data_IF_954100406501
#
_entry.id   IF_954100406501
#
_cell.length_a   1.000
_cell.length_b   1.000
_cell.length_c   1.000
_cell.angle_alpha   90.00
_cell.angle_beta   90.00
_cell.angle_gamma   90.00
#
_symmetry.space_group_name_H-M   'P 1'
#
loop_
_entity.id
_entity.type
_entity.pdbx_description
1 polymer ?
#
# COMPACT_ATOMS: atom_id res chain seq x y z
N UNK A 1 7.50 -8.31 1.24
CA UNK A 1 5.69 -9.63 1.23
C UNK A 1 5.78 -9.02 2.88
N UNK A 2 6.35 -9.49 3.80
CA UNK A 2 6.15 -9.44 5.19
C UNK A 2 5.90 -7.79 5.68
N UNK A 3 6.55 -6.53 5.79
CA UNK A 3 5.98 -5.26 5.84
C UNK A 3 5.06 -4.79 5.24
N UNK A 4 4.59 -5.33 3.58
CA UNK A 4 3.68 -4.90 3.19
C UNK A 4 2.38 -5.91 3.98
N UNK A 5 2.18 -6.94 4.43
CA UNK A 5 1.20 -7.64 5.39
C UNK A 5 0.99 -6.43 6.39
N UNK A 6 2.13 -6.13 7.17
CA UNK A 6 1.79 -5.47 8.30
C UNK A 6 1.50 -3.79 7.67
N UNK A 7 1.44 -3.04 6.84
CA UNK A 7 0.83 -2.44 6.33
C UNK A 7 -0.54 -2.39 5.69
N UNK A 8 -0.96 -3.60 5.07
CA UNK A 8 -2.27 -4.08 5.46
C UNK A 8 -3.35 -4.33 6.19
N UNK A 9 -2.42 -4.94 7.42
CA UNK A 9 -3.09 -4.73 8.72
C UNK A 9 -3.34 -3.52 9.38
N UNK A 10 -2.79 -2.55 9.24
CA UNK A 10 -2.70 -1.38 9.30
C UNK A 10 -4.03 -0.54 8.98
N UNK A 11 -3.81 -0.52 7.38
CA UNK A 11 -5.06 -0.17 6.31
C UNK A 11 -6.31 -0.92 6.93
N UNK A 12 -6.43 -1.60 7.17
CA UNK A 12 -7.71 -2.65 7.41
C UNK A 12 -8.14 -1.93 8.82
N UNK A 13 -7.03 -1.59 9.57
CA UNK A 13 -7.76 -1.36 11.27
C UNK A 13 -8.39 0.18 11.10
N UNK A 14 -7.73 0.63 10.02
CA UNK A 14 -7.91 2.16 9.82
C UNK A 14 -9.44 2.31 8.58
N UNK A 15 -9.83 1.11 8.20
CA UNK A 15 -11.14 0.84 7.14
C UNK A 15 -12.14 -0.01 8.37
N UNK A 16 -11.76 -0.57 8.90
CA UNK A 16 -12.89 -1.40 9.79
C UNK A 16 -13.92 -0.07 10.12
N UNK A 17 -13.91 0.99 10.76
CA UNK A 17 -15.20 1.83 10.96
C UNK A 17 -15.99 1.72 9.67
N UNK A 18 -15.21 2.49 8.55
CA UNK A 18 -16.70 2.22 7.45
C UNK A 18 -16.86 0.89 7.03
N UNK A 19 -16.48 0.24 6.90
CA UNK A 19 -16.89 -1.65 6.86
C UNK A 19 -17.88 -1.71 8.06
N UNK A 20 -17.85 -1.36 9.19
CA UNK A 20 -18.59 -1.71 10.26
C UNK A 20 -19.92 -0.63 10.14
N UNK A 21 -20.09 0.53 9.81
CA UNK A 21 -21.09 1.19 9.49
C UNK A 21 -21.77 0.53 8.16
N UNK A 22 -21.24 0.38 7.47
CA UNK A 22 -21.69 -0.86 6.07
C UNK A 22 -22.23 -1.75 6.32
N UNK A 23 -21.68 -2.65 7.66
CA UNK A 23 -22.68 -3.95 7.63
C UNK A 23 -23.79 -3.10 9.06
N UNK A 24 -24.22 -2.05 9.45
CA UNK A 24 -25.40 -1.55 10.75
C UNK A 24 -24.25 -1.81 11.74
N UNK A 25 -23.39 -1.98 11.88
CA UNK A 25 -22.90 -1.89 13.69
C UNK A 25 -21.92 -0.84 14.45
N UNK A 26 -22.71 -0.43 15.04
CA UNK A 26 -22.56 1.14 15.34
C UNK A 26 -21.68 0.53 17.09
N UNK A 27 -20.20 1.23 17.07
CA UNK A 27 -19.50 0.77 18.62
C UNK A 27 -19.27 2.57 18.43
N UNK A 28 -19.87 3.10 19.79
CA UNK A 28 -19.85 4.14 20.31
C UNK A 28 -17.95 4.21 20.02
N UNK A 29 -17.28 4.15 20.84
CA UNK A 29 -15.83 4.51 20.86
C UNK A 29 -15.33 4.47 19.93
N UNK A 30 -15.66 3.50 18.33
CA UNK A 30 -14.60 4.05 17.20
C UNK A 30 -15.24 5.43 16.38
N UNK A 31 -16.35 5.34 16.57
CA UNK A 31 -17.05 6.83 16.02
C UNK A 31 -16.69 7.83 16.33
N UNK A 32 -16.11 8.04 17.70
CA UNK A 32 -16.23 9.41 18.66
C UNK A 32 -13.96 9.09 18.19
N UNK A 33 -14.07 8.14 17.67
CA UNK A 33 -12.24 8.64 16.73
C UNK A 33 -12.11 9.11 15.59
N UNK A 34 -13.58 9.29 15.04
CA UNK A 34 -13.83 10.60 13.75
C UNK A 34 -13.10 9.66 12.87
N UNK A 35 -12.99 8.84 12.32
CA UNK A 35 -11.74 8.58 11.37
C UNK A 35 -12.23 8.94 10.19
N UNK A 36 -10.97 9.49 9.32
CA UNK A 36 -10.78 10.02 7.97
C UNK A 36 -11.43 8.59 7.21
N UNK A 37 -13.19 9.31 6.41
CA UNK A 37 -13.53 8.28 5.93
C UNK A 37 -12.54 7.52 4.70
N UNK A 38 -12.81 6.53 3.84
CA UNK A 38 -11.92 6.17 3.21
C UNK A 38 -12.19 6.32 1.84
N UNK A 39 -10.36 6.91 1.31
CA UNK A 39 -10.76 7.54 -0.42
C UNK A 39 -10.58 6.17 -1.34
N UNK A 40 -10.77 6.19 -2.61
CA UNK A 40 -11.07 5.14 -3.53
C UNK A 40 -9.44 4.29 -3.37
N UNK A 41 -8.44 5.04 -3.16
CA UNK A 41 -7.14 4.93 -3.70
C UNK A 41 -6.37 3.86 -2.28
N UNK A 42 -7.24 3.80 -1.27
CA UNK A 42 -7.23 2.95 0.24
C UNK A 42 -7.47 2.07 -0.05
N UNK A 43 -8.88 1.51 -1.01
CA UNK A 43 -9.46 0.64 -1.28
C UNK A 43 -8.70 -0.42 -2.42
N UNK A 44 -8.45 0.23 -3.49
CA UNK A 44 -7.22 0.09 -4.39
C UNK A 44 -5.98 -0.75 -3.93
N UNK A 45 -5.18 0.24 -2.98
CA UNK A 45 -4.50 -0.04 -2.46
C UNK A 45 -4.95 -1.31 -1.72
N UNK A 46 -5.61 -1.86 -0.88
CA UNK A 46 -6.04 -3.22 -0.22
C UNK A 46 -6.00 -4.24 -1.03
N UNK A 47 -6.35 -3.91 -2.53
CA UNK A 47 -6.55 -5.44 -3.39
C UNK A 47 -4.63 -5.85 -3.54
N UNK A 48 -3.91 -4.99 -3.53
CA UNK A 48 -2.15 -5.82 -3.79
C UNK A 48 -2.30 -6.71 -2.88
N UNK A 49 -2.80 -6.82 -1.63
CA UNK A 49 -2.61 -8.10 -0.93
C UNK A 49 -2.57 -9.34 -1.70
N UNK A 50 -3.67 -9.58 -2.67
CA UNK A 50 -4.06 -10.75 -2.94
C UNK A 50 -3.06 -11.28 -4.05
N UNK A 51 -2.07 -10.53 -4.90
CA UNK A 51 -0.92 -10.42 -5.61
C UNK A 51 0.31 -11.40 -4.58
N UNK A 52 0.44 -11.18 -3.51
CA UNK A 52 0.98 -11.39 -2.45
C UNK A 52 0.80 -13.21 -2.50
N UNK A 53 -0.12 -14.15 -2.65
CA UNK A 53 -0.11 -15.33 -3.12
C UNK A 53 0.37 -15.76 -4.10
N UNK A 54 0.58 -15.52 -5.36
CA UNK A 54 1.06 -15.54 -6.59
C UNK A 54 2.75 -15.27 -6.22
N UNK A 55 3.13 -14.23 -5.35
CA UNK A 55 4.82 -13.79 -4.84
C UNK A 55 5.06 -15.19 -4.08
N UNK A 56 4.58 -15.58 -3.02
CA UNK A 56 5.12 -16.70 -2.11
C UNK A 56 4.93 -18.13 -3.28
N UNK A 57 3.86 -18.41 -3.87
CA UNK A 57 4.21 -19.25 -4.70
C UNK A 57 5.27 -19.26 -5.67
N UNK A 58 5.58 -18.25 -5.98
CA UNK A 58 6.73 -17.89 -6.74
C UNK A 58 8.07 -18.12 -6.37
N UNK A 59 8.07 -18.20 -5.11
CA UNK A 59 9.38 -18.29 -4.29
C UNK A 59 9.64 -19.54 -4.01
N UNK A 60 8.51 -20.00 -3.06
CA UNK A 60 8.74 -21.65 -2.99
C UNK A 60 8.65 -23.09 -4.20
N UNK A 61 8.34 -22.39 -5.24
CA UNK A 61 8.42 -22.78 -6.46
C UNK A 61 10.17 -22.50 -7.53
N UNK A 62 10.38 -21.42 -7.22
CA UNK A 62 11.06 -20.84 -8.61
C UNK A 62 10.26 -20.52 -9.78
N UNK A 63 9.23 -20.19 -9.83
CA UNK A 63 8.42 -19.89 -10.84
C UNK A 63 8.22 -18.56 -11.15
N UNK A 64 9.27 -18.42 -12.23
CA UNK A 64 9.31 -17.31 -13.04
C UNK A 64 7.85 -16.60 -13.22
N UNK A 65 6.71 -17.31 -13.90
CA UNK A 65 5.13 -17.03 -14.62
C UNK A 65 5.08 -16.04 -13.35
N UNK A 66 4.45 -16.93 -12.31
CA UNK A 66 3.94 -16.43 -11.19
C UNK A 66 4.65 -15.06 -10.59
N UNK A 67 5.96 -15.02 -10.40
CA UNK A 67 6.81 -13.90 -9.93
C UNK A 67 6.38 -12.23 -11.22
N UNK A 68 5.82 -13.32 -12.35
CA UNK A 68 5.74 -11.71 -13.07
C UNK A 68 4.44 -11.53 -12.80
N UNK A 69 3.48 -12.52 -12.09
CA UNK A 69 1.90 -12.07 -11.88
C UNK A 69 2.06 -11.16 -10.49
N UNK A 70 2.88 -11.34 -9.92
CA UNK A 70 2.86 -10.49 -8.09
C UNK A 70 3.94 -9.38 -8.47
N UNK A 71 4.49 -9.31 -9.63
CA UNK A 71 5.56 -7.34 -9.84
C UNK A 71 4.77 -7.20 -10.36
N UNK A 72 3.46 -7.51 -11.37
CA UNK A 72 2.52 -6.80 -12.10
C UNK A 72 1.52 -6.54 -11.04
N UNK A 73 1.29 -7.12 -10.31
CA UNK A 73 0.23 -6.77 -9.14
C UNK A 73 0.71 -5.77 -8.65
N UNK A 74 1.85 -5.68 -7.67
CA UNK A 74 2.38 -4.92 -6.91
C UNK A 74 2.70 -3.68 -7.64
N UNK A 75 2.75 -3.54 -8.77
CA UNK A 75 3.14 -2.01 -9.45
C UNK A 75 1.65 -1.44 -9.46
N UNK A 76 0.63 -2.42 -10.13
CA UNK A 76 -0.72 -1.42 -10.63
C UNK A 76 -1.35 -1.11 -9.21
N UNK A 77 -1.17 -1.96 -8.63
CA UNK A 77 -2.49 -2.21 -6.99
C UNK A 77 -1.31 -1.64 -5.89
N UNK A 78 -0.16 -1.79 -5.93
CA UNK A 78 0.63 -1.55 -4.93
C UNK A 78 1.21 0.33 -4.65
N UNK A 79 2.23 0.02 -6.14
CA UNK A 79 3.14 1.35 -5.56
C UNK A 79 2.27 2.31 -6.73
N UNK A 80 1.37 2.11 -8.03
CA UNK A 80 0.52 3.22 -8.47
C UNK A 80 -0.51 4.19 -7.49
N UNK A 81 -1.56 3.38 -6.45
CA UNK A 81 -2.43 3.84 -5.73
C UNK A 81 -1.52 4.90 -4.79
N UNK A 82 -0.12 4.46 -4.32
CA UNK A 82 0.64 4.93 -3.53
C UNK A 82 1.55 6.26 -3.58
N UNK A 83 1.51 6.46 -5.02
CA UNK A 83 2.05 7.46 -5.82
C UNK A 83 0.84 8.17 -6.64
N UNK A 84 0.10 8.12 -6.49
CA UNK A 84 -1.37 8.61 -6.74
C UNK A 84 -2.08 9.35 -5.69
N UNK A 85 -2.01 9.05 -4.24
CA UNK A 85 -1.93 9.71 -3.49
C UNK A 85 -0.75 10.39 -2.52
N UNK A 86 -0.04 10.13 -2.93
CA UNK A 86 1.36 10.96 -2.54
C UNK A 86 0.85 12.86 -3.59
N UNK A 87 0.48 12.13 -4.80
CA UNK A 87 0.17 13.40 -5.50
C UNK A 87 -1.40 14.15 -5.00
N UNK A 88 -2.09 13.17 -4.67
CA UNK A 88 -3.26 13.68 -4.16
C UNK A 88 -3.18 14.53 -2.87
N UNK A 89 -2.28 14.19 -1.95
CA UNK A 89 -2.11 14.98 -0.20
C UNK A 89 -1.46 16.06 -0.49
N UNK A 90 -0.53 15.97 -1.57
CA UNK A 90 1.12 16.90 -1.76
C UNK A 90 0.74 18.53 -1.23
N UNK A 91 -0.35 18.94 -1.57
CA UNK A 91 -0.84 21.05 -1.59
C UNK A 91 -0.81 20.64 -0.39
N UNK A 92 -1.54 19.69 0.40
CA UNK A 92 -2.00 19.53 2.07
C UNK A 92 -0.96 19.60 2.56
N UNK A 93 -0.14 18.77 2.26
CA UNK A 93 1.23 18.80 3.23
C UNK A 93 2.41 19.91 2.90
N UNK A 94 2.34 20.19 1.35
CA UNK A 94 3.41 21.47 1.38
C UNK A 94 2.45 22.76 2.19
N UNK A 95 1.01 23.05 2.12
CA UNK A 95 0.74 23.90 3.04
C UNK A 95 1.02 23.50 4.06
N UNK A 96 0.85 22.71 4.70
CA UNK A 96 1.14 22.37 6.32
C UNK A 96 2.55 22.77 6.43
N UNK A 97 3.34 22.09 5.85
CA UNK A 97 4.95 22.45 5.96
C UNK A 97 5.57 24.00 5.72
N UNK A 98 4.67 25.04 4.86
CA UNK A 98 5.23 26.21 4.90
C UNK A 98 4.87 26.92 6.39
N UNK A 99 3.55 26.38 6.56
CA UNK A 99 2.89 27.68 7.07
C UNK A 99 2.14 27.10 8.97
N UNK A 100 2.30 25.91 9.00
CA UNK A 100 2.03 25.33 10.19
C UNK A 100 0.76 24.98 10.89
N UNK A 101 0.39 25.27 11.70
CA UNK A 101 -1.41 25.00 12.27
C UNK A 101 -1.63 26.57 11.73
N UNK A 102 -1.19 27.14 10.92
CA UNK A 102 -2.06 28.74 10.77
C UNK A 102 -2.32 28.73 8.98
N UNK A 103 -2.61 27.26 8.44
CA UNK A 103 -3.12 27.27 7.40
C UNK A 103 -5.02 26.84 7.42
N UNK A 104 -5.52 27.64 7.00
CA UNK A 104 -6.96 27.37 6.60
C UNK A 104 -7.25 26.19 5.80
N UNK A 105 -8.34 25.42 5.99
CA UNK A 105 -8.40 24.11 5.16
C UNK A 105 -7.51 23.07 5.11
N UNK A 106 -6.71 22.93 5.71
CA UNK A 106 -6.36 21.44 6.03
C UNK A 106 -6.92 20.58 6.82
N UNK A 107 -7.30 19.59 6.13
CA UNK A 107 -7.93 18.44 7.37
C UNK A 107 -7.08 18.08 7.75
N UNK A 108 -7.70 17.84 9.50
CA UNK A 108 -6.99 17.27 10.75
C UNK A 108 -7.68 16.46 11.17
N UNK A 109 -7.23 15.19 12.04
CA UNK A 109 -8.09 14.02 12.76
C UNK A 109 -6.83 13.91 13.92
N UNK A 110 -8.00 14.44 15.21
CA UNK A 110 -7.54 14.60 16.21
C UNK A 110 -6.14 15.38 16.73
N UNK A 111 -6.40 16.76 15.73
CA UNK A 111 -5.51 17.90 15.71
C UNK A 111 -3.91 17.57 14.76
N UNK A 112 -4.25 16.44 14.29
CA UNK A 112 -3.27 15.93 13.58
C UNK A 112 -3.49 16.15 11.84
N UNK A 113 -2.81 16.95 11.09
CA UNK A 113 -2.75 17.06 9.41
C UNK A 113 -2.73 15.77 9.03
N UNK A 114 -3.89 15.37 8.85
CA UNK A 114 -4.12 14.16 7.87
C UNK A 114 -2.99 13.67 6.56
N UNK A 115 -2.79 14.54 5.85
CA UNK A 115 -1.87 14.71 4.37
C UNK A 115 -0.51 14.28 5.48
N UNK A 116 -0.24 14.64 6.42
CA UNK A 116 1.38 14.24 7.23
C UNK A 116 1.25 12.68 7.84
N UNK A 117 -0.15 12.64 8.35
CA UNK A 117 0.15 11.11 8.85
C UNK A 117 -0.04 10.12 7.06
N UNK A 118 -0.77 10.37 6.20
CA UNK A 118 -0.48 10.03 5.44
C UNK A 118 0.76 9.93 4.66
N UNK A 119 1.51 10.81 4.61
CA UNK A 119 2.90 10.65 3.76
C UNK A 119 3.80 9.59 4.63
N UNK A 120 3.63 9.80 6.10
CA UNK A 120 4.11 8.51 7.24
C UNK A 120 4.24 7.22 6.47
N UNK A 121 2.96 6.65 6.27
CA UNK A 121 2.12 5.54 5.68
C UNK A 121 3.33 5.47 4.31
N UNK A 122 2.38 6.35 3.36
CA UNK A 122 2.99 6.24 1.61
C UNK A 122 4.80 5.95 1.94
N UNK A 123 5.25 6.39 2.27
CA UNK A 123 6.88 6.96 2.39
C UNK A 123 7.26 5.02 2.59
N UNK A 124 7.00 4.40 3.92
CA UNK A 124 7.49 3.28 4.23
C UNK A 124 6.60 2.14 3.12
N UNK A 125 5.07 2.43 2.70
CA UNK A 125 4.33 1.54 1.36
C UNK A 125 5.47 1.77 0.29
N UNK A 126 6.00 3.06 -0.24
CA UNK A 126 6.42 3.20 -1.48
C UNK A 126 7.99 2.81 -1.36
N UNK A 127 8.48 2.39 -0.03
CA UNK A 127 10.00 1.43 0.28
C UNK A 127 9.91 0.00 -0.14
N UNK A 128 8.35 -0.38 0.51
CA UNK A 128 8.00 -1.87 0.45
C UNK A 128 8.01 -2.16 -0.76
N UNK A 129 7.16 -1.20 -1.88
CA UNK A 129 6.66 -1.44 -3.20
C UNK A 129 7.74 -1.57 -3.68
N UNK A 130 8.76 -0.56 -3.71
CA UNK A 130 10.01 -0.92 -4.80
C UNK A 130 11.11 -1.78 -4.60
N UNK A 131 11.63 -1.85 -3.19
CA UNK A 131 11.59 -3.04 -3.07
C UNK A 131 11.41 -4.50 -3.43
N UNK A 132 10.32 -4.74 -3.51
CA UNK A 132 9.31 -5.46 -3.63
C UNK A 132 9.55 -6.23 -5.15
N UNK A 133 9.60 -4.88 -6.12
CA UNK A 133 9.46 -4.81 -7.42
C UNK A 133 11.23 -5.42 -7.87
N UNK A 134 11.91 -4.50 -7.42
CA UNK A 134 13.27 -4.86 -7.51
C UNK A 134 13.74 -6.20 -7.46
N UNK A 135 13.10 -6.65 -6.29
CA UNK A 135 13.95 -7.90 -5.93
C UNK A 135 13.00 -8.84 -6.77
N UNK A 136 11.91 -8.74 -6.90
CA UNK A 136 10.77 -9.54 -7.93
C UNK A 136 11.20 -10.05 -9.51
N UNK A 137 11.71 -8.82 -9.42
CA UNK A 137 12.24 -8.67 -11.23
C UNK A 137 13.54 -9.56 -11.62
N UNK A 138 14.36 -8.86 -10.50
CA UNK A 138 16.07 -9.85 -10.44
C UNK A 138 15.86 -11.67 -10.11
N UNK A 139 14.60 -11.78 -9.13
CA UNK A 139 14.28 -12.97 -9.35
C UNK A 139 14.17 -13.72 -10.44
N UNK A 140 12.95 -13.21 -11.24
CA UNK A 140 12.47 -13.85 -12.58
C UNK A 140 13.55 -13.72 -13.79
N UNK A 141 14.67 -12.87 -13.51
CA UNK A 141 15.68 -12.94 -14.59
C UNK A 141 16.64 -14.20 -14.35
N UNK A 142 17.09 -14.23 -13.13
CA UNK A 142 17.67 -15.65 -12.62
C UNK A 142 17.28 -16.76 -13.06
N UNK A 143 16.23 -16.89 -12.47
CA UNK A 143 15.65 -18.22 -12.99
C UNK A 143 14.90 -18.32 -14.37
N UNK A 144 14.83 -17.37 -14.98
CA UNK A 144 14.84 -17.34 -16.29
C UNK A 144 16.42 -18.51 -16.84
N UNK A 145 17.16 -17.75 -16.50
CA UNK A 145 19.01 -17.79 -17.09
C UNK A 145 19.23 -19.58 -16.42
N UNK A 146 18.14 -19.70 -15.15
CA UNK A 146 19.19 -21.17 -14.78
C UNK A 146 18.31 -22.20 -15.77
N UNK A 147 16.88 -21.61 -15.98
CA UNK A 147 15.98 -22.90 -16.90
C UNK A 147 16.70 -23.02 -18.20
N UNK A 148 17.20 -21.80 -18.69
CA UNK A 148 17.93 -22.10 -20.28
C UNK A 148 19.50 -23.23 -19.90
N UNK A 149 20.37 -22.71 -18.97
CA UNK A 149 21.40 -23.58 -18.48
C UNK A 149 20.93 -24.91 -18.52
N UNK A 150 19.82 -25.35 -17.92
CA UNK A 150 19.74 -26.64 -17.66
C UNK A 150 19.24 -27.44 -18.33
N UNK A 151 18.84 -26.30 -19.84
CA UNK A 151 18.32 -26.79 -20.76
C UNK A 151 19.67 -27.00 -22.27
N UNK A 152 20.44 -26.40 -22.09
CA UNK A 152 21.66 -26.73 -22.81
C UNK A 152 22.76 -27.39 -22.03
N UNK A 153 22.69 -28.12 -20.95
CA UNK A 153 22.96 -29.43 -20.41
C UNK A 153 22.58 -30.25 -20.96
#
# INVERSE_FOLDING_TARGET
>A
MLLHFFLFLAMCAKLAEDVLDRLDIFILELEELYIPKPLLWEWVWLASLVFMLPGLTAVRRNRASSMKVYVGGTFLFGLCPVIGAAVYFFRDLYAFVQHGHAVENVELWQGYPVAVLWYAFLTVAFQAHMFSLYFGVRLILAWQRGTVVKKAK
#
